data_IF_936690086843
#
_entry.id   IF_936690086843
#
_cell.length_a   1.000
_cell.length_b   1.000
_cell.length_c   1.000
_cell.angle_alpha   90.00
_cell.angle_beta   90.00
_cell.angle_gamma   90.00
#
_symmetry.space_group_name_H-M   'P 1'
#
loop_
_entity.id
_entity.type
_entity.pdbx_description
1 polymer ?
#
# COMPACT_ATOMS: atom_id res chain seq x y z
N UNK A 1 35.52 -20.25 56.23
CA UNK A 1 34.47 -19.68 55.23
C UNK A 1 34.05 -20.35 54.05
N UNK A 2 33.31 -20.97 53.53
CA UNK A 2 32.54 -22.05 53.09
C UNK A 2 31.83 -21.83 51.65
N UNK A 3 33.02 -21.79 50.49
CA UNK A 3 32.31 -21.64 49.16
C UNK A 3 31.27 -22.99 48.27
N UNK A 4 30.62 -23.51 48.97
CA UNK A 4 30.26 -24.49 49.03
C UNK A 4 28.48 -24.66 49.04
N UNK A 5 27.93 -23.45 48.97
CA UNK A 5 26.51 -23.37 49.21
C UNK A 5 25.56 -22.16 48.09
N UNK A 6 25.87 -21.81 46.92
CA UNK A 6 25.70 -20.76 46.01
C UNK A 6 25.25 -22.00 44.70
N UNK A 7 25.36 -23.25 44.34
CA UNK A 7 24.33 -24.11 43.58
C UNK A 7 23.50 -24.29 43.58
N UNK A 8 22.46 -24.23 45.19
CA UNK A 8 21.35 -25.10 45.21
C UNK A 8 20.51 -23.95 45.71
N UNK A 9 21.07 -22.38 45.43
CA UNK A 9 19.66 -21.59 45.13
C UNK A 9 19.35 -21.39 43.49
N UNK A 10 19.82 -21.75 42.78
CA UNK A 10 19.47 -21.64 41.30
C UNK A 10 18.60 -22.77 40.83
N UNK A 11 18.33 -24.06 41.65
CA UNK A 11 17.41 -25.01 41.03
C UNK A 11 16.15 -24.70 41.84
N UNK A 12 15.93 -23.80 42.59
CA UNK A 12 14.67 -24.53 43.25
C UNK A 12 13.56 -22.86 43.06
N UNK A 13 14.21 -21.89 42.24
CA UNK A 13 13.34 -20.75 41.58
C UNK A 13 12.78 -21.03 40.43
N UNK A 14 13.33 -22.65 39.59
CA UNK A 14 12.66 -23.17 38.33
C UNK A 14 11.58 -23.50 38.41
N UNK A 15 11.20 -24.32 39.38
CA UNK A 15 10.14 -25.17 40.12
C UNK A 15 8.80 -24.98 40.12
N UNK A 16 8.76 -23.61 40.77
CA UNK A 16 7.54 -22.96 41.05
C UNK A 16 6.73 -22.35 40.31
N UNK A 17 7.03 -22.16 39.01
CA UNK A 17 6.06 -22.14 37.70
C UNK A 17 5.18 -22.48 37.16
N UNK A 18 5.50 -23.84 36.99
CA UNK A 18 5.02 -25.09 36.43
C UNK A 18 3.42 -25.55 36.95
N UNK A 19 2.80 -25.27 37.81
CA UNK A 19 1.73 -25.24 39.03
C UNK A 19 0.56 -24.43 39.16
N UNK A 20 0.37 -23.50 37.85
CA UNK A 20 -0.91 -22.65 37.84
C UNK A 20 -1.61 -23.15 36.75
N UNK A 21 -1.84 -24.33 36.15
CA UNK A 21 -2.45 -24.58 35.48
C UNK A 21 -3.50 -25.52 36.02
N UNK A 22 -5.07 -25.17 35.44
CA UNK A 22 -6.08 -25.35 36.32
C UNK A 22 -7.05 -25.03 36.90
N UNK A 23 -7.93 -24.07 36.56
CA UNK A 23 -9.58 -23.80 37.04
C UNK A 23 -9.44 -22.36 36.34
N UNK A 24 -10.19 -22.15 34.98
CA UNK A 24 -11.78 -21.11 34.88
C UNK A 24 -11.78 -22.35 33.79
N UNK A 25 -12.81 -23.44 34.10
CA UNK A 25 -13.84 -23.71 33.24
C UNK A 25 -15.29 -22.64 32.86
N UNK A 26 -15.07 -21.83 32.23
CA UNK A 26 -15.62 -20.97 31.36
C UNK A 26 -16.71 -21.54 30.49
N UNK A 27 -17.43 -21.97 30.55
CA UNK A 27 -18.69 -22.36 30.06
C UNK A 27 -18.51 -22.06 28.62
N UNK A 28 -18.59 -22.93 27.42
CA UNK A 28 -18.64 -22.57 25.84
C UNK A 28 -20.34 -22.58 25.68
N UNK A 29 -20.75 -21.26 26.12
CA UNK A 29 -21.64 -20.83 25.64
C UNK A 29 -20.95 -20.16 24.51
N UNK A 30 -21.17 -21.13 23.27
CA UNK A 30 -21.83 -20.63 21.27
C UNK A 30 -22.78 -19.58 21.48
N UNK A 31 -22.47 -18.11 21.91
CA UNK A 31 -23.01 -16.85 21.35
C UNK A 31 -22.90 -16.87 19.91
N UNK A 32 -23.83 -17.54 19.53
CA UNK A 32 -24.48 -17.36 17.84
C UNK A 32 -23.96 -15.54 17.67
N UNK A 33 -23.28 -15.46 16.64
CA UNK A 33 -23.12 -14.02 16.08
C UNK A 33 -24.35 -13.07 16.90
N UNK A 34 -24.45 -11.99 16.94
CA UNK A 34 -25.71 -10.97 17.71
C UNK A 34 -26.59 -10.94 16.20
N UNK A 35 -27.60 -11.58 16.06
CA UNK A 35 -28.64 -10.83 14.93
C UNK A 35 -29.29 -9.71 15.65
N UNK A 36 -28.94 -8.44 15.49
CA UNK A 36 -29.15 -7.44 15.85
C UNK A 36 -29.84 -6.91 13.92
N UNK A 37 -30.27 -6.62 13.88
CA UNK A 37 -31.32 -5.67 12.97
C UNK A 37 -30.20 -4.99 12.10
N UNK A 38 -29.01 -4.17 12.88
CA UNK A 38 -27.99 -3.27 12.96
C UNK A 38 -27.15 -4.59 12.17
N UNK A 39 -26.61 -5.54 12.54
CA UNK A 39 -25.74 -6.58 11.57
C UNK A 39 -26.05 -7.21 10.31
N UNK A 40 -27.31 -6.80 10.13
CA UNK A 40 -28.10 -7.44 8.71
C UNK A 40 -28.09 -5.88 7.93
N UNK A 41 -28.48 -4.92 8.73
CA UNK A 41 -28.27 -3.58 8.01
C UNK A 41 -26.80 -3.31 7.38
N UNK A 42 -25.47 -3.95 8.10
CA UNK A 42 -24.15 -3.74 7.81
C UNK A 42 -23.84 -4.70 6.35
N UNK A 43 -24.33 -5.59 6.78
CA UNK A 43 -24.28 -6.84 5.59
C UNK A 43 -24.85 -6.17 4.18
N UNK A 44 -25.97 -6.23 4.33
CA UNK A 44 -26.53 -5.19 3.20
C UNK A 44 -25.82 -3.64 2.62
N UNK A 45 -25.67 -3.25 3.75
CA UNK A 45 -24.64 -2.12 3.16
C UNK A 45 -23.37 -2.34 2.59
N UNK A 46 -22.94 -3.15 3.30
CA UNK A 46 -21.81 -4.17 2.71
C UNK A 46 -21.64 -4.53 1.37
N UNK A 47 -22.69 -5.74 0.77
CA UNK A 47 -23.17 -6.02 -0.52
C UNK A 47 -23.53 -5.02 -1.49
N UNK A 48 -24.11 -3.83 -1.06
CA UNK A 48 -24.64 -2.96 -1.63
C UNK A 48 -23.24 -2.01 -2.56
N UNK A 49 -22.50 -1.68 -1.26
CA UNK A 49 -21.36 -1.35 -1.48
C UNK A 49 -20.75 -1.59 -2.25
N UNK A 50 -20.08 -3.39 -1.80
CA UNK A 50 -19.62 -4.15 -3.07
C UNK A 50 -20.35 -4.21 -4.33
N UNK A 51 -21.18 -4.46 -4.13
CA UNK A 51 -21.81 -4.56 -5.65
C UNK A 51 -22.22 -3.31 -6.55
N UNK A 52 -22.16 -1.91 -5.89
CA UNK A 52 -21.90 -0.92 -6.35
C UNK A 52 -20.73 -0.64 -6.81
N UNK A 53 -19.72 -1.47 -6.15
CA UNK A 53 -18.00 -1.44 -6.78
C UNK A 53 -18.05 -2.07 -7.86
N UNK A 54 -18.62 -3.14 -7.78
CA UNK A 54 -18.37 -4.42 -8.77
C UNK A 54 -19.11 -3.72 -10.11
N UNK A 55 -19.87 -2.88 -10.13
CA UNK A 55 -21.00 -2.31 -11.01
C UNK A 55 -20.41 -0.87 -12.03
N UNK A 56 -19.25 -0.41 -11.26
CA UNK A 56 -18.65 0.68 -11.46
C UNK A 56 -16.97 0.11 -11.63
N UNK A 57 -16.63 -1.06 -11.08
CA UNK A 57 -15.37 -1.47 -11.42
C UNK A 57 -15.28 -1.65 -12.99
N UNK A 58 -15.81 -0.46 -14.47
CA UNK A 58 -14.87 -0.31 -15.17
C UNK A 58 -13.66 0.85 -14.52
N UNK A 59 -12.98 0.26 -13.47
CA UNK A 59 -12.10 1.10 -13.03
C UNK A 59 -10.81 1.19 -13.95
N UNK A 60 -10.66 1.41 -14.90
CA UNK A 60 -9.22 1.89 -16.13
C UNK A 60 -8.66 3.39 -15.93
N UNK A 61 -9.17 4.24 -15.31
CA UNK A 61 -8.87 5.26 -15.55
C UNK A 61 -9.22 6.27 -13.90
N UNK A 62 -8.22 6.51 -13.36
CA UNK A 62 -8.09 7.38 -12.29
C UNK A 62 -7.02 8.67 -12.53
N UNK A 63 -7.70 9.73 -12.06
CA UNK A 63 -7.09 11.17 -12.33
C UNK A 63 -6.17 11.30 -10.84
N UNK A 64 -4.88 11.56 -11.46
CA UNK A 64 -3.67 11.37 -10.35
C UNK A 64 -2.77 13.08 -10.39
N UNK A 65 -2.37 13.52 -9.40
CA UNK A 65 -1.58 14.59 -9.48
C UNK A 65 -0.03 13.87 -9.62
N UNK A 66 0.89 14.59 -10.51
CA UNK A 66 1.98 13.94 -10.82
C UNK A 66 3.26 15.03 -10.50
N UNK A 67 4.22 14.93 -10.05
CA UNK A 67 5.20 15.97 -10.34
C UNK A 67 6.87 15.22 -10.63
N UNK A 68 7.71 15.78 -11.20
CA UNK A 68 8.79 15.31 -11.57
C UNK A 68 9.83 15.90 -11.04
N UNK A 69 10.46 14.64 -10.17
CA UNK A 69 11.67 14.56 -9.28
C UNK A 69 12.74 13.66 -9.39
N UNK A 70 13.37 14.27 -10.67
CA UNK A 70 14.39 13.34 -11.22
C UNK A 70 15.64 13.09 -9.87
N UNK A 71 15.60 11.49 -10.03
CA UNK A 71 16.73 11.34 -9.52
C UNK A 71 18.08 10.84 -9.55
N UNK A 72 19.67 10.85 -8.82
CA UNK A 72 20.59 10.70 -9.93
C UNK A 72 20.48 8.29 -9.73
N UNK A 73 19.75 8.36 -9.26
CA UNK A 73 19.47 6.41 -9.14
C UNK A 73 18.53 5.74 -9.98
N UNK A 74 18.91 4.67 -10.42
CA UNK A 74 17.98 3.51 -11.09
C UNK A 74 16.43 3.50 -10.29
N UNK A 75 15.67 4.82 -10.29
CA UNK A 75 14.98 4.81 -9.49
C UNK A 75 13.69 5.88 -10.43
N UNK A 76 12.20 5.61 -10.05
CA UNK A 76 11.60 6.20 -11.22
C UNK A 76 11.15 7.92 -11.02
N UNK A 77 11.41 9.02 -12.15
CA UNK A 77 11.85 9.97 -11.79
C UNK A 77 10.34 10.76 -11.42
N UNK A 78 9.58 9.79 -11.45
CA UNK A 78 8.02 10.59 -11.57
C UNK A 78 7.94 9.70 -10.29
N UNK A 79 6.51 10.78 -9.39
CA UNK A 79 5.91 10.71 -8.25
C UNK A 79 4.29 11.29 -7.81
N UNK A 80 3.56 10.31 -7.74
CA UNK A 80 2.42 10.44 -7.90
C UNK A 80 1.41 10.69 -6.68
N UNK A 81 0.52 11.52 -6.35
CA UNK A 81 -0.68 11.56 -4.86
C UNK A 81 -1.29 10.53 -5.16
N UNK A 82 -0.85 9.00 -4.22
CA UNK A 82 -2.04 7.99 -4.11
C UNK A 82 -2.23 7.72 -2.49
N UNK A 83 -3.61 7.51 -2.22
CA UNK A 83 -3.99 7.39 -1.25
C UNK A 83 -2.97 8.49 0.04
N UNK A 84 -3.25 9.48 -0.21
CA UNK A 84 -2.65 10.79 0.10
C UNK A 84 -1.05 10.87 0.90
N UNK A 85 -0.54 10.22 0.07
CA UNK A 85 1.24 9.94 0.09
C UNK A 85 2.11 10.47 -1.88
N UNK A 86 2.89 10.72 -1.60
CA UNK A 86 3.84 10.53 -2.45
C UNK A 86 4.51 9.25 -2.56
N UNK A 87 4.07 8.78 -4.02
CA UNK A 87 5.08 7.71 -4.11
C UNK A 87 5.92 7.80 -5.59
N UNK A 88 6.84 6.95 -5.64
CA UNK A 88 7.63 6.82 -6.98
C UNK A 88 7.10 6.13 -8.03
N UNK A 89 6.84 6.00 -9.32
CA UNK A 89 6.07 5.32 -10.07
C UNK A 89 7.09 5.84 -11.36
N UNK A 90 7.03 4.85 -12.45
CA UNK A 90 7.27 4.61 -13.69
C UNK A 90 6.33 5.30 -14.56
N UNK A 91 5.81 6.33 -15.49
CA UNK A 91 4.61 6.11 -16.15
C UNK A 91 4.97 5.49 -17.32
N UNK A 92 4.32 4.75 -17.56
CA UNK A 92 4.10 3.74 -19.28
C UNK A 92 3.07 4.12 -19.67
N UNK A 93 3.30 4.24 -21.12
CA UNK A 93 2.40 4.59 -22.31
C UNK A 93 2.42 3.28 -22.87
N UNK A 94 0.83 2.60 -23.05
CA UNK A 94 0.79 1.51 -24.03
C UNK A 94 0.17 1.53 -24.73
N UNK A 95 -0.12 2.72 -26.08
CA UNK A 95 -0.83 2.76 -26.94
C UNK A 95 -0.45 4.13 -27.48
N UNK A 96 0.10 4.05 -29.09
CA UNK A 96 -0.21 5.65 -29.45
C UNK A 96 -1.54 6.49 -29.85
N UNK A 97 -1.83 7.25 -29.05
CA UNK A 97 -0.91 8.69 -28.92
C UNK A 97 -0.52 9.05 -27.18
N UNK A 98 -0.52 7.79 -26.20
CA UNK A 98 -0.17 8.10 -24.81
C UNK A 98 1.40 8.31 -24.54
N UNK A 99 2.77 7.60 -26.03
CA UNK A 99 3.58 7.55 -25.94
C UNK A 99 4.08 9.43 -26.02
N UNK A 100 3.63 10.39 -27.26
CA UNK A 100 3.55 11.41 -27.64
C UNK A 100 3.12 12.33 -26.37
N UNK A 101 2.25 11.89 -25.77
CA UNK A 101 1.55 13.01 -24.75
C UNK A 101 2.49 12.40 -23.19
N UNK A 102 3.65 11.46 -23.15
CA UNK A 102 4.28 11.39 -22.15
C UNK A 102 6.07 11.90 -22.47
N UNK A 103 6.38 11.98 -23.84
CA UNK A 103 6.77 12.33 -24.16
C UNK A 103 7.25 14.05 -24.09
N UNK A 104 6.03 14.96 -24.36
CA UNK A 104 5.83 15.99 -24.06
C UNK A 104 5.63 16.29 -22.70
N UNK A 105 4.65 15.51 -21.68
CA UNK A 105 4.73 15.89 -20.01
C UNK A 105 6.40 16.04 -19.95
N UNK A 106 7.07 14.96 -20.34
CA UNK A 106 8.77 14.60 -19.59
C UNK A 106 9.22 16.02 -19.98
N UNK A 107 9.23 16.39 -21.56
CA UNK A 107 10.00 17.53 -22.23
C UNK A 107 9.55 19.31 -21.13
N UNK A 108 7.72 19.05 -20.67
CA UNK A 108 7.72 20.32 -19.70
C UNK A 108 8.40 19.74 -18.85
N UNK A 109 8.16 19.04 -17.67
CA UNK A 109 8.55 19.23 -16.39
C UNK A 109 9.74 18.89 -16.23
N UNK A 110 10.80 18.84 -17.41
CA UNK A 110 12.49 19.09 -17.67
C UNK A 110 12.69 20.44 -17.95
N UNK A 111 11.76 21.19 -18.55
CA UNK A 111 11.77 22.53 -18.70
C UNK A 111 11.62 23.68 -17.48
N UNK A 112 10.24 22.80 -16.27
CA UNK A 112 10.12 23.79 -15.44
C UNK A 112 11.05 23.33 -13.99
N UNK A 113 11.89 22.18 -13.96
CA UNK A 113 12.42 22.08 -13.09
C UNK A 113 14.10 23.03 -13.16
N UNK A 114 14.66 23.11 -14.78
CA UNK A 114 15.02 24.04 -15.22
C UNK A 114 14.84 25.65 -15.37
N UNK A 115 13.67 25.84 -14.88
CA UNK A 115 13.36 27.41 -14.77
C UNK A 115 13.13 27.36 -12.96
N UNK A 116 13.69 26.18 -11.81
CA UNK A 116 13.43 26.16 -10.60
C UNK A 116 12.25 26.05 -10.26
N UNK A 117 11.23 25.76 -11.06
CA UNK A 117 9.75 25.71 -11.00
C UNK A 117 9.27 24.19 -10.50
N UNK A 118 8.56 23.54 -9.23
CA UNK A 118 8.37 22.47 -9.21
C UNK A 118 7.11 21.89 -9.54
N UNK A 119 6.12 22.03 -10.62
CA UNK A 119 4.90 21.66 -10.84
C UNK A 119 4.49 20.15 -10.78
N UNK A 120 2.94 20.25 -10.27
CA UNK A 120 2.32 19.42 -10.51
C UNK A 120 1.55 19.21 -11.55
N UNK A 121 1.34 18.03 -12.51
CA UNK A 121 0.77 17.91 -13.42
C UNK A 121 -0.70 17.25 -13.11
N UNK A 122 -1.84 17.46 -13.82
CA UNK A 122 -2.91 16.46 -13.74
C UNK A 122 -2.74 15.63 -14.91
N UNK A 123 -2.87 14.03 -14.36
CA UNK A 123 -2.59 12.76 -15.47
C UNK A 123 -3.88 11.30 -15.50
N UNK A 124 -4.09 11.18 -16.00
CA UNK A 124 -4.88 10.08 -16.15
C UNK A 124 -4.35 8.76 -16.53
N UNK A 125 -4.90 7.71 -15.66
CA UNK A 125 -4.16 6.56 -15.99
C UNK A 125 -4.63 5.26 -14.99
N UNK A 126 -4.27 3.81 -14.78
CA UNK A 126 -4.11 3.10 -13.82
C UNK A 126 -2.88 2.44 -13.75
N UNK A 127 -3.23 2.24 -12.15
CA UNK A 127 -1.84 2.08 -10.99
C UNK A 127 -1.59 0.37 -11.04
N UNK A 128 -0.76 -0.05 -11.98
CA UNK A 128 -0.51 -1.20 -11.38
C UNK A 128 0.05 -1.79 -10.44
N UNK A 129 -0.60 -2.83 -9.63
CA UNK A 129 1.11 -4.05 -8.87
C UNK A 129 1.91 -4.28 -9.55
N UNK A 130 2.52 -4.48 -10.87
CA UNK A 130 3.92 -4.62 -11.53
C UNK A 130 5.02 -4.39 -10.59
N UNK A 131 5.67 -4.62 -9.98
CA UNK A 131 7.01 -4.38 -9.52
C UNK A 131 7.84 -4.44 -9.98
N UNK A 132 8.60 -3.74 -10.31
CA UNK A 132 9.59 -3.81 -11.51
C UNK A 132 10.45 -3.83 -10.13
N UNK A 133 11.40 -4.41 -9.93
CA UNK A 133 12.80 -4.77 -8.97
C UNK A 133 13.45 -3.72 -9.47
N UNK A 134 14.29 -2.57 -8.93
CA UNK A 134 15.24 -2.16 -9.46
C UNK A 134 16.42 -3.01 -9.08
N UNK A 135 17.35 -3.26 -10.08
CA UNK A 135 18.80 -4.06 -9.60
C UNK A 135 19.71 -3.80 -9.29
N UNK A 136 19.70 -2.29 -8.86
CA UNK A 136 21.07 -1.48 -8.45
C UNK A 136 20.26 -1.37 -6.55
N UNK A 137 19.06 -1.45 -6.41
CA UNK A 137 18.75 -1.10 -4.92
C UNK A 137 17.84 -2.15 -4.36
N UNK A 138 17.50 -3.05 -5.52
CA UNK A 138 16.61 -4.54 -4.67
C UNK A 138 15.09 -4.14 -3.96
N UNK A 139 14.70 -2.48 -4.58
CA UNK A 139 13.58 -1.91 -4.49
C UNK A 139 12.76 -1.84 -5.40
N UNK A 140 10.90 -2.15 -4.81
CA UNK A 140 10.18 -2.42 -6.08
C UNK A 140 9.19 -1.51 -5.95
N UNK A 141 9.05 -1.40 -7.30
CA UNK A 141 8.60 0.25 -7.90
C UNK A 141 7.13 -0.29 -8.72
N UNK A 142 6.50 0.94 -8.66
CA UNK A 142 4.96 0.76 -9.41
C UNK A 142 4.66 1.27 -10.54
N UNK A 143 3.98 0.88 -11.32
CA UNK A 143 3.89 1.09 -12.78
C UNK A 143 2.61 2.55 -12.77
N UNK A 144 2.60 3.35 -13.63
CA UNK A 144 1.83 3.44 -13.89
C UNK A 144 1.20 3.90 -15.17
N UNK A 145 0.22 3.10 -15.71
CA UNK A 145 -0.07 3.08 -17.11
C UNK A 145 -0.75 4.07 -17.26
N UNK A 146 -0.39 5.10 -18.61
CA UNK A 146 -0.80 6.73 -18.65
C UNK A 146 -2.25 5.86 -19.65
N UNK A 147 -3.22 6.30 -19.40
CA UNK A 147 -4.91 6.40 -20.13
C UNK A 147 -4.88 6.97 -21.69
N UNK A 148 -5.47 6.56 -22.61
CA UNK A 148 -5.16 7.08 -23.71
C UNK A 148 -6.08 8.84 -24.00
N UNK A 149 -5.44 9.38 -24.66
CA UNK A 149 -6.52 10.97 -24.31
C UNK A 149 -7.53 10.74 -24.76
N UNK A 150 -8.37 11.28 -24.70
CA UNK A 150 -10.25 10.80 -25.29
C UNK A 150 -9.89 12.21 -25.71
N UNK A 151 -10.17 12.27 -27.20
CA UNK A 151 -10.50 13.77 -27.81
C UNK A 151 -11.76 14.25 -27.44
#
# INVERSE_FOLDING_TARGET
>A
MDARNEKYRLGLVLSMLLVFGASCGGANTRVGPPTSPFSRAAETVRSAIRAGLEAELNVDEIEFLARFNPAPCDCPDWEIRYRGDWIRVWLVAEEYPTEAALEQLEATALSDIQRGELLTYPIVGSVTDQTVLSRTTGLRYRRLILAPVSE
#
